data_IF_155197792052
#
_entry.id   IF_155197792052
#
_cell.length_a   1.000
_cell.length_b   1.000
_cell.length_c   1.000
_cell.angle_alpha   90.00
_cell.angle_beta   90.00
_cell.angle_gamma   90.00
#
_symmetry.space_group_name_H-M   'P 1'
#
loop_
_entity.id
_entity.type
_entity.pdbx_description
1 polymer ?
#
# COMPACT_ATOMS: atom_id res chain seq x y z
N UNK A 1 -9.96 -11.88 -0.82
CA UNK A 1 -9.72 -10.42 -1.39
C UNK A 1 -8.82 -10.69 -2.82
N UNK A 2 -9.26 -10.14 -4.08
CA UNK A 2 -8.56 -10.10 -4.92
C UNK A 2 -8.02 -8.69 -5.63
N UNK A 3 -6.59 -8.65 -5.98
CA UNK A 3 -5.95 -7.32 -6.07
C UNK A 3 -6.45 -7.13 -7.42
N UNK A 4 -7.25 -7.79 -8.60
CA UNK A 4 -7.41 -7.18 -9.51
C UNK A 4 -8.78 -6.47 -9.62
N UNK A 5 -9.73 -7.08 -8.72
CA UNK A 5 -10.83 -6.34 -8.47
C UNK A 5 -10.44 -4.60 -7.59
N UNK A 6 -9.59 -4.34 -7.51
CA UNK A 6 -9.05 -3.35 -6.98
C UNK A 6 -8.95 -2.22 -8.64
N UNK A 7 -9.25 -1.05 -9.12
CA UNK A 7 -8.90 -0.41 -9.84
C UNK A 7 -8.63 0.52 -9.47
N UNK A 8 -6.89 1.33 -10.25
CA UNK A 8 -6.61 2.47 -9.75
C UNK A 8 -7.07 3.64 -11.36
N UNK A 9 -7.35 4.35 -11.42
CA UNK A 9 -7.34 5.50 -11.80
C UNK A 9 -6.59 6.32 -12.37
N UNK A 10 -5.32 6.47 -11.20
CA UNK A 10 -4.58 7.43 -10.94
C UNK A 10 -2.95 6.66 -12.28
N UNK A 11 -2.72 7.09 -13.21
CA UNK A 11 -2.11 6.40 -14.11
C UNK A 11 -0.38 6.60 -13.19
N UNK A 12 -0.04 7.15 -12.63
CA UNK A 12 0.90 7.28 -11.80
C UNK A 12 0.92 6.06 -10.48
N UNK A 13 -0.17 6.01 -10.04
CA UNK A 13 -0.51 5.20 -9.14
C UNK A 13 -0.19 3.25 -9.25
N UNK A 14 -1.04 3.45 -10.85
CA UNK A 14 -1.37 2.14 -11.50
C UNK A 14 0.61 1.08 -12.06
N UNK A 15 1.41 2.78 -12.11
CA UNK A 15 2.69 2.18 -12.39
C UNK A 15 3.45 1.92 -11.03
N UNK A 16 3.36 2.28 -10.20
CA UNK A 16 3.72 2.58 -8.48
C UNK A 16 3.51 0.85 -7.96
N UNK A 17 2.11 0.74 -8.44
CA UNK A 17 1.48 -0.76 -8.29
C UNK A 17 2.12 -2.21 -9.19
N UNK A 18 2.77 -1.49 -10.33
CA UNK A 18 3.31 -2.56 -11.07
C UNK A 18 4.64 -2.67 -10.75
N UNK A 19 5.36 -1.38 -10.07
CA UNK A 19 6.71 -1.70 -9.93
C UNK A 19 6.71 -2.16 -8.53
N UNK A 20 5.78 -2.34 -7.76
CA UNK A 20 5.71 -3.21 -6.54
C UNK A 20 5.62 -4.26 -6.21
N UNK A 21 4.40 -4.69 -7.92
CA UNK A 21 3.82 -6.32 -7.88
C UNK A 21 5.35 -7.00 -8.27
N UNK A 22 6.65 -6.44 -9.14
CA UNK A 22 7.47 -6.96 -9.52
C UNK A 22 8.87 -7.19 -8.37
N UNK A 23 8.69 -6.39 -7.65
CA UNK A 23 9.71 -6.43 -6.32
C UNK A 23 8.73 -7.25 -5.95
N UNK A 24 7.93 -7.74 -5.36
CA UNK A 24 7.08 -8.75 -4.86
C UNK A 24 7.40 -9.99 -5.11
N UNK A 25 7.26 -10.33 -6.86
CA UNK A 25 7.05 -11.72 -7.30
C UNK A 25 8.60 -12.08 -7.04
N UNK A 26 9.99 -11.32 -6.99
CA UNK A 26 11.18 -11.37 -6.68
C UNK A 26 11.49 -11.98 -5.26
N UNK A 27 10.71 -12.09 -4.09
CA UNK A 27 10.53 -12.28 -2.93
C UNK A 27 10.78 -14.21 -2.40
N UNK A 28 11.55 -14.38 -2.29
CA UNK A 28 11.17 -16.23 -2.30
C UNK A 28 10.84 -16.46 -0.46
N UNK A 29 11.43 -15.05 0.14
CA UNK A 29 11.44 -15.80 1.81
C UNK A 29 9.89 -14.83 2.32
N UNK A 30 9.44 -16.61 3.02
CA UNK A 30 7.86 -16.06 3.67
C UNK A 30 7.86 -14.67 4.50
N UNK A 31 9.41 -14.77 5.33
CA UNK A 31 9.55 -13.97 6.11
C UNK A 31 9.39 -11.86 5.83
N UNK A 32 9.88 -12.19 4.81
CA UNK A 32 10.40 -10.66 3.92
C UNK A 32 8.76 -10.60 3.60
N UNK A 33 8.03 -11.62 3.17
CA UNK A 33 6.66 -11.22 2.57
C UNK A 33 5.85 -10.52 3.56
N UNK A 34 5.73 -11.20 5.04
CA UNK A 34 5.33 -10.96 5.72
C UNK A 34 5.52 -9.80 6.37
N UNK A 35 6.71 -9.30 6.12
CA UNK A 35 7.36 -8.22 6.68
C UNK A 35 6.74 -6.61 6.04
N UNK A 36 7.05 -7.47 4.25
CA UNK A 36 6.16 -6.20 3.62
C UNK A 36 4.71 -5.96 3.76
N UNK A 37 4.19 -6.95 3.85
CA UNK A 37 2.99 -7.12 4.18
C UNK A 37 2.28 -5.84 5.19
N UNK A 38 2.78 -6.00 6.53
CA UNK A 38 2.93 -5.39 7.52
C UNK A 38 3.36 -4.46 7.82
N UNK A 39 4.38 -3.67 6.73
CA UNK A 39 4.85 -2.58 6.41
C UNK A 39 4.00 -1.94 5.85
N UNK A 40 3.16 -2.57 4.71
CA UNK A 40 2.38 -1.74 4.01
C UNK A 40 0.56 -1.49 4.72
N UNK A 41 0.64 -2.31 5.01
CA UNK A 41 -0.85 -2.34 6.50
C UNK A 41 -0.15 -1.23 7.41
N UNK A 42 0.82 -1.05 7.75
CA UNK A 42 1.05 0.55 8.92
C UNK A 42 1.39 1.28 7.78
N UNK A 43 1.63 1.80 7.22
CA UNK A 43 2.09 3.08 6.02
C UNK A 43 0.15 2.95 5.77
N UNK A 44 -0.51 2.33 5.43
CA UNK A 44 -1.70 2.43 4.53
C UNK A 44 -2.73 3.32 6.19
N UNK A 45 -2.52 2.63 7.37
CA UNK A 45 -3.40 3.42 8.22
C UNK A 45 -2.71 4.82 8.86
N UNK A 46 -1.39 4.74 8.77
CA UNK A 46 -0.76 6.04 8.86
C UNK A 46 -1.11 6.98 8.18
N UNK A 47 -1.20 6.63 6.75
CA UNK A 47 -1.97 7.69 6.00
C UNK A 47 -3.28 8.26 5.94
N UNK A 48 -4.28 7.25 6.55
CA UNK A 48 -5.67 7.52 7.20
C UNK A 48 -5.20 8.30 8.38
N UNK A 49 -3.96 8.29 9.36
CA UNK A 49 -4.13 9.57 10.26
C UNK A 49 -4.00 10.52 9.83
N UNK A 50 -2.81 10.63 9.18
CA UNK A 50 -2.42 11.72 8.35
C UNK A 50 -3.82 12.18 8.01
N UNK A 51 -4.55 11.76 6.69
CA UNK A 51 -5.84 12.29 6.13
C UNK A 51 -6.47 13.15 7.46
N UNK A 52 -6.74 12.05 8.67
CA UNK A 52 -7.64 12.45 9.50
C UNK A 52 -6.89 13.55 10.18
N UNK A 53 -6.17 13.77 10.92
CA UNK A 53 -6.00 15.26 11.26
C UNK A 53 -5.79 16.50 10.33
N UNK A 54 -5.11 16.02 8.68
CA UNK A 54 -5.80 17.18 7.94
C UNK A 54 -7.04 17.69 7.74
N UNK A 55 -7.85 16.92 7.86
CA UNK A 55 -9.27 17.21 7.75
C UNK A 55 -9.85 17.82 9.18
N UNK A 56 -9.40 17.00 10.09
CA UNK A 56 -10.15 17.29 11.58
C UNK A 56 -9.92 18.91 12.36
N UNK A 57 -10.45 19.74 11.92
CA UNK A 57 -10.39 21.20 12.42
C UNK A 57 -10.58 21.08 14.03
N UNK A 58 -9.74 22.08 14.40
CA UNK A 58 -9.58 22.80 15.71
C UNK A 58 -8.99 21.05 16.57
N UNK A 59 -8.73 20.32 16.25
CA UNK A 59 -7.99 19.40 17.30
C UNK A 59 -7.13 19.43 18.11
#
# INVERSE_FOLDING_TARGET
MDPNSIELENLTKSFEYFKLCSEIDKIDDIDQLKNLAKCSFKLYLKQQEVVINLSAPNQ
#
